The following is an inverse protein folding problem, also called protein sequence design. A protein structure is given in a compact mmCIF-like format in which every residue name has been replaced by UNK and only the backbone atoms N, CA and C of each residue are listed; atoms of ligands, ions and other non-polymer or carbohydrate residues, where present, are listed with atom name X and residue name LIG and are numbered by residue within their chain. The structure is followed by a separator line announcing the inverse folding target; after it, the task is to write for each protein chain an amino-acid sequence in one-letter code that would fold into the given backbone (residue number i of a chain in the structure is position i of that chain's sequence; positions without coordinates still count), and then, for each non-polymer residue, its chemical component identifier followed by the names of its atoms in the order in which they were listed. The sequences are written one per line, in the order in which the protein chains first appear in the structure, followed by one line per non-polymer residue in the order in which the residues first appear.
data_IF_514383546934
#
_entry.id   IF_514383546934
#
_cell.length_a   1.000
_cell.length_b   1.000
_cell.length_c   1.000
_cell.angle_alpha   90.00
_cell.angle_beta   90.00
_cell.angle_gamma   90.00
#
_symmetry.space_group_name_H-M   'P 1'
#
loop_
_entity.id
_entity.type
_entity.pdbx_description
1 polymer ?
#
# COMPACT_ATOMS: atom_id res chain seq x y z
N UNK A 1 15.79 -21.68 -4.45
CA UNK A 1 15.50 -20.32 -4.84
C UNK A 1 14.10 -19.81 -4.49
N UNK A 2 13.89 -18.97 -3.17
CA UNK A 2 12.90 -18.68 -2.39
C UNK A 2 13.12 -17.42 -2.95
N UNK A 3 12.45 -16.25 -3.79
CA UNK A 3 12.35 -15.40 -4.21
C UNK A 3 11.87 -14.63 -3.20
N UNK A 4 12.67 -13.66 -2.68
CA UNK A 4 12.01 -13.06 -1.75
C UNK A 4 10.83 -12.39 -2.07
N UNK A 5 9.55 -12.52 -2.59
CA UNK A 5 8.37 -12.02 -2.42
C UNK A 5 8.57 -10.91 -0.97
N UNK A 6 9.13 -9.88 -1.04
CA UNK A 6 8.12 -8.66 -0.24
C UNK A 6 7.35 -8.66 -0.06
N UNK A 7 6.19 -9.25 0.96
CA UNK A 7 5.04 -9.36 1.13
C UNK A 7 4.26 -7.96 0.37
N UNK A 8 2.94 -7.56 0.05
CA UNK A 8 2.23 -6.40 -0.79
C UNK A 8 2.46 -5.51 0.36
N UNK A 9 2.60 -5.37 1.57
CA UNK A 9 2.93 -4.81 3.08
C UNK A 9 4.05 -5.39 3.55
N UNK A 10 4.94 -5.37 3.15
CA UNK A 10 6.36 -5.44 3.56
C UNK A 10 6.88 -3.88 3.73
N UNK A 11 7.03 -3.43 4.93
CA UNK A 11 8.21 -1.91 4.89
C UNK A 11 6.19 -1.01 4.90
N UNK A 12 5.42 -1.50 4.87
CA UNK A 12 4.31 -0.44 5.37
C UNK A 12 4.41 -0.12 6.77
N UNK A 13 4.67 1.45 6.96
CA UNK A 13 4.50 2.08 8.14
C UNK A 13 2.95 1.85 8.94
N UNK A 14 2.19 2.11 8.22
CA UNK A 14 0.68 2.18 8.87
C UNK A 14 0.28 0.70 9.51
N UNK A 15 0.76 -0.37 9.02
CA UNK A 15 0.62 -1.68 9.07
C UNK A 15 1.76 -1.26 10.74
N UNK A 16 2.41 -1.24 10.46
CA UNK A 16 3.29 -1.44 12.08
C UNK A 16 3.23 -0.79 12.99
N UNK A 17 2.89 0.82 12.60
CA UNK A 17 2.40 1.98 13.26
C UNK A 17 0.94 0.77 14.00
N UNK A 18 0.13 0.63 13.48
CA UNK A 18 -0.82 -0.11 14.21
C UNK A 18 -0.59 -1.34 15.21
N UNK A 19 0.33 -2.18 14.54
CA UNK A 19 0.74 -3.48 15.61
C UNK A 19 1.35 -2.82 16.73
N UNK A 20 1.91 -1.66 16.67
CA UNK A 20 2.71 -1.34 17.80
C UNK A 20 1.44 -0.75 18.40
N UNK A 21 0.59 0.51 18.23
CA UNK A 21 -0.08 0.77 18.88
C UNK A 21 -1.15 -0.35 19.44
N UNK A 22 -1.68 -1.56 18.81
CA UNK A 22 -2.32 -2.35 19.38
C UNK A 22 -1.65 -3.03 20.75
N UNK A 23 -0.27 -3.67 20.74
CA UNK A 23 0.17 -3.87 21.78
C UNK A 23 0.66 -2.85 22.87
N UNK A 24 0.38 -1.55 22.41
CA UNK A 24 0.57 -0.50 23.51
C UNK A 24 -0.77 -0.33 24.42
N UNK A 25 -2.01 -0.84 23.76
CA UNK A 25 -3.25 -0.20 24.18
C UNK A 25 -3.29 -1.65 25.26
N UNK A 26 -2.89 -2.90 25.02
CA UNK A 26 -2.58 -4.24 25.92
C UNK A 26 -1.86 -3.72 26.83
N UNK A 27 -0.85 -3.07 26.73
CA UNK A 27 0.06 -3.18 27.68
C UNK A 27 -0.01 -1.51 28.37
N UNK A 28 -0.62 -0.68 27.93
CA UNK A 28 -0.51 0.67 28.89
C UNK A 28 -1.78 -0.03 30.49
N UNK A 29 -1.65 0.89 31.74
CA UNK A 29 -2.65 0.64 32.79
C UNK A 29 -3.43 1.71 32.26
N UNK A 30 -4.64 1.39 32.56
CA UNK A 30 -5.93 1.98 32.48
C UNK A 30 -6.37 2.75 33.41
N UNK A 31 -6.60 3.79 33.25
CA UNK A 31 -6.91 5.41 34.21
C UNK A 31 -8.11 5.32 34.42
N UNK A 32 -8.32 5.67 35.58
CA UNK A 32 -9.70 5.83 36.11
C UNK A 32 -10.02 5.46 36.98
N UNK A 33 -9.80 4.07 37.27
CA UNK A 33 -9.98 2.91 38.24
C UNK A 33 -9.87 3.38 39.81
N UNK A 34 -10.39 2.72 39.88
CA UNK A 34 -10.24 2.36 41.49
C UNK A 34 -8.21 2.41 42.35
N UNK A 35 -7.86 3.02 43.28
CA UNK A 35 -6.28 2.64 43.49
C UNK A 35 -6.12 1.34 44.20
N UNK A 36 -7.35 0.12 44.09
CA UNK A 36 -6.91 -0.98 44.46
C UNK A 36 -7.07 -2.31 43.50
N UNK A 37 -7.85 -1.38 42.40
CA UNK A 37 -8.71 -1.84 41.05
C UNK A 37 -7.62 -2.69 40.14
N UNK A 38 -7.40 -3.44 39.74
CA UNK A 38 -6.45 -4.03 38.49
C UNK A 38 -6.41 -3.33 37.54
N UNK A 39 -5.50 -2.62 36.78
CA UNK A 39 -5.37 -1.45 35.97
C UNK A 39 -4.73 -2.08 34.80
N UNK A 40 -4.01 -3.52 34.72
CA UNK A 40 -3.33 -4.32 33.44
C UNK A 40 -4.70 -5.45 33.09
N UNK A 41 -3.76 -5.76 31.58
CA UNK A 41 -4.56 -7.09 31.49
C UNK A 41 -3.80 -8.08 32.34
N UNK A 42 -2.56 -8.22 32.65
CA UNK A 42 -1.61 -8.84 33.01
C UNK A 42 -2.13 -9.16 34.04
N UNK A 43 -3.03 -8.39 35.11
CA UNK A 43 -3.19 -8.55 36.56
C UNK A 43 -4.94 -8.89 36.26
N UNK A 44 -5.22 -9.82 35.13
CA UNK A 44 -6.70 -10.24 34.96
C UNK A 44 -6.39 -11.83 34.78
N UNK A 45 -4.93 -12.00 34.57
CA UNK A 45 -4.24 -13.22 34.28
C UNK A 45 -3.99 -13.03 32.38
N UNK A 46 -4.28 -12.41 31.95
CA UNK A 46 -4.40 -12.10 30.38
C UNK A 46 -2.59 -11.74 29.58
N UNK A 47 -2.10 -12.27 29.45
CA UNK A 47 -0.72 -11.88 28.78
C UNK A 47 -0.70 -12.06 27.50
N UNK A 48 0.29 -11.31 26.81
CA UNK A 48 0.91 -11.22 25.04
C UNK A 48 1.90 -11.89 25.58
N UNK A 49 2.21 -12.86 24.19
CA UNK A 49 3.42 -12.69 23.31
C UNK A 49 4.50 -11.99 22.50
N UNK A 50 5.58 -12.50 22.19
CA UNK A 50 6.04 -11.47 21.62
C UNK A 50 5.33 -11.18 19.99
N UNK A 51 4.63 -12.09 19.51
CA UNK A 51 4.08 -11.81 17.96
C UNK A 51 1.99 -11.11 18.69
N UNK A 52 2.07 -10.91 19.63
CA UNK A 52 0.98 -10.13 20.03
C UNK A 52 -0.47 -11.08 20.22
N UNK A 53 -0.09 -11.88 20.22
CA UNK A 53 -1.02 -12.76 20.61
C UNK A 53 -1.53 -12.87 22.22
N UNK A 54 -2.65 -12.58 21.98
CA UNK A 54 -3.37 -12.97 23.88
C UNK A 54 -3.25 -14.05 24.11
N UNK A 55 -3.21 -14.97 25.27
CA UNK A 55 -3.14 -15.87 26.07
C UNK A 55 -3.90 -15.58 27.38
N UNK A 56 -4.48 -16.40 27.99
CA UNK A 56 -4.59 -17.02 29.88
C UNK A 56 -3.83 -16.97 30.08
N UNK A 57 -2.75 -16.75 31.11
CA UNK A 57 -1.69 -16.94 31.86
C UNK A 57 -2.07 -17.79 32.81
N UNK A 58 -3.12 -17.13 33.27
CA UNK A 58 -3.56 -17.40 34.73
C UNK A 58 -4.80 -17.68 34.90
N UNK A 59 -5.59 -18.65 34.34
CA UNK A 59 -7.20 -19.04 34.43
C UNK A 59 -7.70 -19.28 36.28
N UNK A 60 -7.10 -19.15 37.05
CA UNK A 60 -7.48 -19.52 38.43
C UNK A 60 -7.82 -17.85 38.96
N UNK A 61 -6.75 -17.29 38.64
CA UNK A 61 -6.70 -15.74 39.07
C UNK A 61 -8.19 -15.10 38.52
N UNK A 62 -8.50 -15.22 37.45
CA UNK A 62 -8.81 -14.65 36.35
C UNK A 62 -10.65 -15.18 36.81
N UNK A 63 -10.58 -16.44 36.62
CA UNK A 63 -12.03 -17.32 37.58
C UNK A 63 -12.23 -16.07 38.74
N UNK A 64 -11.56 -16.34 39.69
CA UNK A 64 -11.33 -15.86 41.01
C UNK A 64 -11.51 -14.46 41.28
N UNK A 65 -11.42 -13.35 39.80
CA UNK A 65 -11.82 -12.19 39.45
C UNK A 65 -13.00 -11.93 39.55
N UNK A 66 -13.45 -12.99 38.20
CA UNK A 66 -14.77 -12.96 37.86
C UNK A 66 -15.98 -13.34 38.78
N UNK A 67 -15.51 -14.16 39.86
CA UNK A 67 -16.73 -15.06 40.75
C UNK A 67 -16.46 -13.80 42.19
N UNK A 68 -15.79 -13.50 42.22
CA UNK A 68 -15.78 -12.53 43.70
C UNK A 68 -15.81 -10.85 43.01
N UNK A 69 -15.31 -10.48 41.87
CA UNK A 69 -14.86 -9.09 41.65
C UNK A 69 -15.10 -8.53 40.25
N UNK A 70 -16.64 -9.29 39.60
CA UNK A 70 -16.55 -8.85 38.44
C UNK A 70 -16.84 -7.85 37.86
N UNK A 71 -17.10 -6.62 38.64
CA UNK A 71 -17.45 -5.09 38.32
C UNK A 71 -16.14 -4.50 38.13
N UNK A 72 -14.86 -5.15 38.69
CA UNK A 72 -13.32 -4.49 38.70
C UNK A 72 -12.73 -5.16 37.14
N UNK A 73 -13.11 -6.33 36.42
CA UNK A 73 -13.01 -7.07 34.79
C UNK A 73 -14.02 -5.96 34.12
N UNK A 74 -15.77 -5.97 34.74
CA UNK A 74 -16.12 -5.16 33.35
C UNK A 74 -15.28 -4.13 33.30
N UNK A 75 -14.80 -2.80 34.17
CA UNK A 75 -14.34 -1.70 34.19
C UNK A 75 -13.26 -1.37 33.31
N UNK A 76 -12.15 -2.62 33.66
CA UNK A 76 -11.02 -2.68 32.93
C UNK A 76 -11.41 -2.74 30.83
N UNK A 77 -12.38 -3.36 30.58
CA UNK A 77 -13.10 -3.55 29.52
C UNK A 77 -14.10 -2.18 28.97
N UNK A 78 -15.23 -2.25 29.75
CA UNK A 78 -15.71 -1.11 29.41
C UNK A 78 -15.59 0.32 30.50
N UNK A 79 -14.92 0.81 30.77
CA UNK A 79 -14.35 1.97 31.29
C UNK A 79 -14.38 3.08 29.98
N UNK A 80 -14.38 4.73 29.93
CA UNK A 80 -14.30 5.36 29.32
C UNK A 80 -12.90 5.33 28.29
N UNK A 81 -11.41 5.14 29.51
CA UNK A 81 -10.16 4.55 28.75
C UNK A 81 -10.55 3.07 28.58
N UNK A 82 -11.13 2.43 28.96
CA UNK A 82 -11.33 0.79 28.83
C UNK A 82 -10.45 0.24 27.27
N UNK A 83 -10.60 -0.85 27.40
CA UNK A 83 -9.60 -1.44 26.18
C UNK A 83 -10.70 -1.68 25.24
N UNK A 84 -11.91 -1.37 25.31
CA UNK A 84 -12.74 -2.10 24.17
C UNK A 84 -12.71 -0.57 23.40
N UNK A 85 -12.98 0.36 24.08
CA UNK A 85 -13.09 1.88 23.41
C UNK A 85 -12.13 2.35 22.65
N UNK A 86 -10.41 1.86 23.39
CA UNK A 86 -9.32 2.25 23.08
C UNK A 86 -9.31 1.35 21.31
N UNK A 87 -9.42 0.24 21.48
CA UNK A 87 -9.15 -0.36 20.27
C UNK A 87 -10.33 -0.19 19.13
N UNK A 88 -12.19 0.22 19.55
CA UNK A 88 -12.71 0.32 18.51
C UNK A 88 -12.14 1.86 17.86
N UNK A 89 -11.64 3.11 18.53
CA UNK A 89 -11.07 3.81 17.99
C UNK A 89 -9.87 3.62 17.00
N UNK A 90 -8.92 3.07 17.72
CA UNK A 90 -7.83 2.28 16.67
C UNK A 90 -8.52 1.57 15.36
N UNK A 91 -9.19 0.61 15.37
CA UNK A 91 -9.76 0.14 14.33
C UNK A 91 -10.64 1.60 13.48
N UNK A 92 -11.19 2.10 13.96
CA UNK A 92 -12.03 3.15 13.15
C UNK A 92 -10.93 4.24 12.68
N UNK A 93 -9.89 4.82 13.22
CA UNK A 93 -9.20 4.90 12.33
C UNK A 93 -8.08 4.33 11.34
N UNK A 94 -8.45 3.07 11.25
CA UNK A 94 -7.65 2.42 10.36
C UNK A 94 -8.92 1.74 9.34
N UNK A 95 -9.75 1.92 9.63
CA UNK A 95 -11.29 0.90 8.31
C UNK A 95 -12.33 2.25 8.29
N UNK A 96 -12.25 3.30 9.15
CA UNK A 96 -13.45 4.43 8.87
C UNK A 96 -12.95 5.09 7.12
N UNK A 97 -14.45 5.55 6.66
CA UNK A 97 -14.83 6.42 5.63
C UNK A 97 -13.00 7.33 5.33
N UNK A 98 -12.57 7.95 6.26
CA UNK A 98 -11.27 8.67 6.24
C UNK A 98 -10.32 7.93 6.93
N UNK A 99 -9.98 6.77 7.05
CA UNK A 99 -9.36 5.97 7.58
C UNK A 99 -8.05 5.45 6.69
N UNK A 100 -7.09 5.33 7.48
CA UNK A 100 -5.66 4.97 6.91
C UNK A 100 -5.51 4.11 5.62
N UNK A 101 -6.89 2.85 5.26
CA UNK A 101 -6.74 1.87 5.03
C UNK A 101 -7.81 2.67 3.42
N UNK A 102 -8.67 3.56 3.94
CA UNK A 102 -9.30 4.28 2.81
C UNK A 102 -8.21 5.44 1.76
N UNK A 103 -7.63 5.96 2.17
CA UNK A 103 -6.62 6.79 2.14
C UNK A 103 -5.41 6.60 1.30
N UNK A 104 -5.11 5.16 1.63
CA UNK A 104 -4.05 4.35 0.69
C UNK A 104 -4.54 3.96 -0.44
N UNK A 105 -6.01 3.53 -0.41
CA UNK A 105 -6.52 2.86 -1.92
C UNK A 105 -6.59 3.68 -2.44
N UNK A 106 -7.03 5.39 -2.12
CA UNK A 106 -7.25 6.69 -3.16
C UNK A 106 -5.82 6.86 -3.68
N UNK A 107 -4.67 6.67 -2.96
CA UNK A 107 -3.77 7.48 -3.35
C UNK A 107 -3.19 5.86 -4.52
N UNK A 108 -3.17 4.59 -4.14
CA UNK A 108 -3.10 3.72 -5.02
C UNK A 108 -3.76 4.14 -6.40
N UNK A 109 -5.32 4.01 -6.74
CA UNK A 109 -6.05 4.79 -7.43
C UNK A 109 -5.58 5.92 -8.33
N UNK A 110 -5.57 6.59 -7.52
CA UNK A 110 -4.50 8.05 -8.12
C UNK A 110 -3.53 7.96 -9.08
N UNK A 111 -2.52 7.14 -8.59
CA UNK A 111 -1.61 6.65 -9.17
C UNK A 111 -1.24 6.19 -10.00
N UNK A 112 -2.47 4.46 -10.39
CA UNK A 112 -2.63 3.89 -11.18
C UNK A 112 -3.27 4.70 -12.56
N UNK A 113 -4.49 5.62 -11.66
CA UNK A 113 -4.47 6.79 -13.40
C UNK A 113 -4.24 7.66 -14.07
N UNK A 114 -2.43 7.81 -12.95
CA UNK A 114 -1.34 9.27 -13.43
C UNK A 114 -0.53 8.09 -14.64
N UNK A 115 0.02 6.76 -14.24
CA UNK A 115 0.35 5.88 -14.97
C UNK A 115 0.00 5.47 -16.00
N UNK A 116 -1.23 4.70 -16.00
CA UNK A 116 -1.99 5.01 -17.23
C UNK A 116 -1.93 6.08 -18.34
N UNK A 117 -2.20 7.48 -17.45
CA UNK A 117 -2.73 8.53 -18.44
C UNK A 117 -0.86 8.51 -19.41
N UNK A 118 0.21 8.64 -18.32
CA UNK A 118 1.47 9.09 -19.07
C UNK A 118 1.58 7.33 -20.32
N UNK A 119 1.76 6.22 -19.76
CA UNK A 119 1.44 5.17 -21.02
C UNK A 119 0.82 5.53 -22.13
N UNK A 120 -0.41 5.58 -22.18
CA UNK A 120 -1.17 6.48 -23.52
C UNK A 120 -0.82 7.84 -23.96
N UNK A 121 0.22 8.69 -23.50
CA UNK A 121 0.89 9.69 -23.98
C UNK A 121 2.21 9.45 -24.74
N UNK A 122 2.93 8.21 -23.97
CA UNK A 122 4.02 7.85 -24.39
C UNK A 122 3.68 6.87 -25.79
N UNK A 123 2.59 5.90 -25.72
CA UNK A 123 2.32 5.58 -27.34
C UNK A 123 2.00 6.35 -28.02
N UNK A 124 1.39 7.69 -27.73
CA UNK A 124 0.39 8.36 -28.65
C UNK A 124 2.10 9.09 -29.51
N UNK A 125 2.98 9.28 -28.69
CA UNK A 125 4.57 10.08 -28.85
C UNK A 125 4.98 8.91 -29.95
N UNK A 126 5.03 7.51 -29.37
CA UNK A 126 5.68 6.68 -30.54
C UNK A 126 5.22 6.40 -31.68
N UNK A 127 3.75 6.79 -32.06
CA UNK A 127 3.06 6.89 -33.14
C UNK A 127 3.29 8.00 -34.20
N UNK A 128 3.48 8.88 -33.31
CA UNK A 128 3.65 10.12 -33.92
C UNK A 128 5.64 10.35 -34.49
N UNK A 129 6.16 9.17 -33.95
CA UNK A 129 7.65 9.51 -34.22
C UNK A 129 7.39 8.25 -35.63
N UNK A 130 6.99 7.25 -35.58
CA UNK A 130 6.81 6.03 -36.73
C UNK A 130 6.30 6.80 -37.73
N UNK A 131 4.86 7.60 -37.74
CA UNK A 131 4.63 8.20 -38.97
C UNK A 131 5.25 9.01 -39.67
N UNK A 132 5.97 10.28 -38.95
CA UNK A 132 7.03 10.81 -39.40
C UNK A 132 8.43 10.32 -39.66
N UNK A 133 8.74 8.57 -39.54
CA UNK A 133 9.96 8.33 -39.91
C UNK A 133 9.28 7.45 -41.33
N UNK A 134 8.08 6.97 -41.44
CA UNK A 134 7.80 6.74 -42.70
C UNK A 134 7.93 7.86 -43.71
N UNK A 135 7.49 8.88 -43.45
CA UNK A 135 7.07 10.03 -44.30
C UNK A 135 8.84 10.14 -44.87
N UNK A 136 9.43 10.57 -43.80
CA UNK A 136 10.91 10.76 -44.48
C UNK A 136 11.40 9.31 -45.22
N UNK A 137 11.44 8.27 -45.00
CA UNK A 137 11.77 7.40 -45.92
C UNK A 137 10.76 7.33 -47.16
N UNK A 138 9.64 7.68 -47.07
CA UNK A 138 9.07 7.53 -48.62
C UNK A 138 9.95 8.86 -49.32
N UNK A 139 9.86 10.06 -48.97
CA UNK A 139 10.76 11.06 -49.36
C UNK A 139 12.12 10.55 -50.15
N UNK A 140 12.79 9.83 -49.28
CA UNK A 140 14.06 9.65 -49.34
C UNK A 140 14.06 8.47 -50.46
N UNK A 141 12.91 7.75 -50.31
CA UNK A 141 12.68 6.86 -51.83
C UNK A 141 12.75 7.25 -53.39
N UNK A 142 11.58 8.30 -52.96
CA UNK A 142 11.50 9.67 -54.29
C UNK A 142 12.34 9.85 -54.80
N UNK A 143 13.41 10.97 -53.82
CA UNK A 143 14.30 11.10 -54.05
C UNK A 143 15.49 10.38 -55.13
N UNK A 144 15.65 9.15 -54.23
CA UNK A 144 16.64 8.25 -54.84
C UNK A 144 16.03 7.55 -55.94
N UNK A 145 14.66 7.28 -56.57
CA UNK A 145 14.11 7.23 -57.98
C UNK A 145 14.46 8.13 -58.31
N UNK A 146 14.08 9.98 -58.67
CA UNK A 146 14.40 10.97 -59.76
C UNK A 146 16.02 11.03 -59.61
N UNK A 147 17.01 10.35 -58.62
CA UNK A 147 18.55 10.20 -59.32
C UNK A 147 18.93 9.16 -59.96
N UNK A 148 18.38 8.23 -59.92
CA UNK A 148 18.23 6.85 -60.89
C UNK A 148 17.62 7.26 -62.12
N UNK A 149 16.90 8.16 -61.94
CA UNK A 149 16.17 8.25 -64.09
C UNK A 149 17.45 9.03 -64.14
N UNK A 150 17.89 10.42 -63.39
CA UNK A 150 18.49 11.27 -64.07
C UNK A 150 20.02 10.73 -64.56
N UNK A 151 20.80 9.58 -63.52
CA UNK A 151 21.72 8.52 -63.58
C UNK A 151 21.42 8.22 -65.12
N UNK A 152 20.26 7.75 -65.30
CA UNK A 152 19.99 6.47 -66.53
C UNK A 152 19.94 7.69 -67.99
N UNK A 153 19.79 8.89 -67.55
CA UNK A 153 19.55 9.87 -69.00
C UNK A 153 20.78 10.08 -69.02
N UNK A 154 21.88 10.53 -68.20
CA UNK A 154 23.27 10.68 -68.10
C UNK A 154 23.48 9.84 -68.97
N UNK A 155 23.21 8.65 -68.96
CA UNK A 155 24.21 7.15 -69.18
C UNK A 155 23.93 7.15 -70.82
N UNK A 156 22.29 7.44 -70.76
CA UNK A 156 22.26 6.78 -71.93
C UNK A 156 22.66 8.54 -73.14
N UNK A 157 22.72 9.43 -72.63
CA UNK A 157 23.53 10.54 -73.50
C UNK A 157 25.01 10.37 -74.30
N UNK A 158 25.40 9.89 -72.70
CA UNK A 158 26.89 9.34 -72.96
C UNK A 158 27.06 8.64 -74.25
N UNK A 159 26.28 7.77 -73.93
CA UNK A 159 26.41 5.80 -75.08
C UNK A 159 25.66 7.04 -76.38
N UNK A 160 25.12 7.92 -76.59
CA UNK A 160 24.23 8.50 -77.78
C UNK A 160 25.23 9.48 -78.61
N UNK A 161 26.37 9.88 -77.51
CA UNK A 161 27.62 10.82 -78.46
C UNK A 161 28.54 10.27 -78.73
N UNK A 162 29.18 9.02 -78.58
CA UNK A 162 29.82 8.15 -79.64
C UNK A 162 29.18 7.60 -80.65
#
# INVERSE_FOLDING_TARGET
TTTYERSAFSGDYSISTFKFQLRQIIATPITGLGVDDPSLLSELGITTDRNGKLSISDADSLDDLIKNNISQVEQIFNAADGISGKLETLLDGMTDGEGIITRRKQVLESQITTMNSRIKLMESSVDKKMDYYRTQFAQLQAAYAQYQSQYSYITALTQSSF
#
